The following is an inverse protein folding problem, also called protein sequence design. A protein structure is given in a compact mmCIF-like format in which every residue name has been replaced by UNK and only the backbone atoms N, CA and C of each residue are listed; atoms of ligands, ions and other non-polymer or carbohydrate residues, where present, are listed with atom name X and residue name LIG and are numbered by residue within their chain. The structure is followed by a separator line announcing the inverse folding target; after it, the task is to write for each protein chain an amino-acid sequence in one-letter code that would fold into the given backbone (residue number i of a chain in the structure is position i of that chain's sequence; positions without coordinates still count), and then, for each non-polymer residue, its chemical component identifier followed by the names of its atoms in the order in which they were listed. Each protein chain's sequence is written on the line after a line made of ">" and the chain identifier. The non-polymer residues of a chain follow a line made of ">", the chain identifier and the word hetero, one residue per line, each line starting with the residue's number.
data_IF_874505425659
#
_entry.id   IF_874505425659
#
_cell.length_a   1.000
_cell.length_b   1.000
_cell.length_c   1.000
_cell.angle_alpha   90.00
_cell.angle_beta   90.00
_cell.angle_gamma   90.00
#
_symmetry.space_group_name_H-M   'P 1'
#
loop_
_entity.id
_entity.type
_entity.pdbx_description
1 polymer ?
#
# COMPACT_ATOMS: atom_id res chain seq x y z
N UNK A 1 20.21 -23.46 -36.63
CA UNK A 1 19.71 -24.00 -35.41
C UNK A 1 19.74 -22.73 -34.61
N UNK A 2 18.79 -21.60 -34.41
CA UNK A 2 18.92 -20.55 -33.43
C UNK A 2 18.46 -20.85 -31.96
N UNK A 3 19.41 -21.17 -31.24
CA UNK A 3 18.49 -21.49 -29.64
C UNK A 3 18.24 -20.44 -28.94
N UNK A 4 16.95 -20.63 -29.36
CA UNK A 4 15.87 -19.44 -28.31
C UNK A 4 16.48 -19.36 -26.57
N UNK A 5 17.09 -17.84 -26.94
CA UNK A 5 17.70 -17.18 -25.73
C UNK A 5 16.65 -17.43 -24.82
N UNK A 6 16.31 -17.89 -23.62
CA UNK A 6 14.92 -17.35 -22.86
C UNK A 6 15.28 -16.22 -22.57
N UNK A 7 14.65 -15.39 -22.52
CA UNK A 7 14.52 -14.03 -21.75
C UNK A 7 14.08 -14.38 -20.63
N UNK A 8 14.70 -14.38 -19.46
CA UNK A 8 14.21 -13.87 -17.76
C UNK A 8 13.22 -13.08 -17.55
N UNK A 9 12.24 -13.35 -17.04
CA UNK A 9 11.00 -12.47 -16.34
C UNK A 9 12.32 -11.02 -15.99
N UNK A 10 12.77 -11.29 -15.30
CA UNK A 10 13.83 -10.27 -14.49
C UNK A 10 14.70 -9.42 -15.94
N UNK A 11 15.15 -9.81 -17.26
CA UNK A 11 15.49 -8.84 -17.90
C UNK A 11 14.39 -8.49 -18.69
N UNK A 12 13.22 -8.80 -19.00
CA UNK A 12 12.13 -8.29 -20.00
C UNK A 12 11.40 -6.78 -18.95
N UNK A 13 11.89 -7.22 -17.63
CA UNK A 13 11.34 -6.11 -16.91
C UNK A 13 12.26 -5.11 -15.92
N UNK A 14 13.56 -5.64 -16.74
CA UNK A 14 14.38 -4.12 -16.20
C UNK A 14 14.80 -3.18 -17.43
N UNK A 15 14.71 -2.35 -17.09
CA UNK A 15 14.90 -0.73 -17.62
C UNK A 15 13.93 0.43 -17.58
N UNK A 16 13.86 1.60 -18.46
CA UNK A 16 13.58 2.60 -17.63
C UNK A 16 12.38 2.89 -19.01
N UNK A 17 12.35 1.78 -20.04
CA UNK A 17 11.43 1.85 -21.29
C UNK A 17 10.43 0.52 -20.81
N UNK A 18 9.99 0.35 -19.24
CA UNK A 18 9.26 -0.20 -19.01
C UNK A 18 8.00 0.61 -18.92
N UNK A 19 6.58 0.24 -18.92
CA UNK A 19 5.16 1.06 -18.53
C UNK A 19 4.90 1.08 -17.17
N UNK A 20 5.07 -0.06 -16.56
CA UNK A 20 4.69 -0.80 -15.33
C UNK A 20 4.47 0.52 -14.90
N UNK A 21 5.16 1.83 -14.55
CA UNK A 21 5.07 2.59 -13.62
C UNK A 21 3.51 3.77 -14.17
N UNK A 22 3.18 3.89 -15.04
CA UNK A 22 2.41 4.29 -15.86
C UNK A 22 1.11 3.44 -14.93
N UNK A 23 1.28 1.72 -15.80
CA UNK A 23 0.17 1.04 -15.42
C UNK A 23 -0.05 0.99 -13.71
N UNK A 24 0.66 0.88 -12.98
CA UNK A 24 0.58 0.87 -11.85
C UNK A 24 -0.05 2.44 -11.33
N UNK A 25 0.08 3.40 -11.67
CA UNK A 25 -0.06 4.57 -11.71
C UNK A 25 -1.85 5.06 -12.05
N UNK A 26 -2.07 4.34 -13.33
CA UNK A 26 -3.78 3.82 -13.59
C UNK A 26 -4.45 3.03 -12.42
N UNK A 27 -3.75 2.10 -12.46
CA UNK A 27 -4.28 0.68 -11.39
C UNK A 27 -5.06 1.56 -10.12
N UNK A 28 -3.60 2.28 -9.36
CA UNK A 28 -3.72 3.08 -7.95
C UNK A 28 -5.06 3.86 -8.46
N UNK A 29 -5.02 4.68 -9.22
CA UNK A 29 -6.20 5.91 -9.87
C UNK A 29 -7.81 5.18 -9.74
N UNK A 30 -7.45 4.08 -10.11
CA UNK A 30 -8.95 3.26 -10.44
C UNK A 30 -9.52 2.82 -8.82
N UNK A 31 -8.43 1.96 -8.25
CA UNK A 31 -8.65 1.68 -6.55
C UNK A 31 -8.76 3.53 -5.87
N UNK A 32 -8.29 4.21 -6.30
CA UNK A 32 -9.02 5.84 -5.42
C UNK A 32 -10.07 6.05 -5.98
N UNK A 33 -10.57 6.28 -7.34
CA UNK A 33 -11.88 6.55 -7.63
C UNK A 33 -12.79 5.61 -7.22
N UNK A 34 -12.47 4.08 -6.87
CA UNK A 34 -13.21 3.09 -6.23
C UNK A 34 -13.91 3.56 -4.35
N UNK A 35 -12.71 3.87 -3.77
CA UNK A 35 -12.96 4.50 -2.94
C UNK A 35 -13.81 5.67 -2.53
N UNK A 36 -13.64 6.94 -3.61
CA UNK A 36 -14.69 7.87 -3.38
C UNK A 36 -16.03 7.70 -2.52
N UNK A 37 -16.36 7.00 -3.51
CA UNK A 37 -18.58 6.64 -2.75
C UNK A 37 -18.05 5.87 -1.82
N UNK A 38 -16.94 5.11 -1.41
CA UNK A 38 -17.19 4.76 0.30
C UNK A 38 -17.26 6.04 1.26
N UNK A 39 -15.88 6.54 1.07
CA UNK A 39 -15.57 8.06 2.00
C UNK A 39 -16.48 8.99 1.87
N UNK A 40 -17.51 9.28 1.09
CA UNK A 40 -18.45 10.43 1.03
C UNK A 40 -19.83 9.45 1.44
N UNK A 41 -20.53 8.48 0.99
CA UNK A 41 -21.30 7.78 1.31
C UNK A 41 -21.43 6.56 2.12
N UNK A 42 -20.15 6.26 2.76
CA UNK A 42 -20.42 5.08 3.44
C UNK A 42 -20.59 3.63 2.66
N UNK A 43 -20.19 2.57 3.25
CA UNK A 43 -20.25 1.12 2.41
C UNK A 43 -21.95 0.91 1.80
N UNK A 44 -21.09 1.09 0.29
CA UNK A 44 -22.04 1.29 -0.73
C UNK A 44 -21.43 -0.12 -1.76
N UNK A 45 -22.76 -0.15 -2.90
CA UNK A 45 -22.30 -0.65 -3.53
C UNK A 45 -21.34 0.03 -4.44
N UNK A 46 -20.23 -0.90 -5.51
CA UNK A 46 -19.12 -0.56 -6.03
C UNK A 46 -19.68 0.14 -7.54
N UNK A 47 -18.70 1.65 -7.29
CA UNK A 47 -19.28 2.54 -8.63
C UNK A 47 -19.07 1.40 -10.37
N UNK A 48 -18.59 1.21 -10.25
CA UNK A 48 -18.35 0.19 -11.01
C UNK A 48 -17.91 -1.23 -10.80
N UNK A 49 -18.44 -2.26 -11.52
CA UNK A 49 -18.80 -3.65 -10.84
C UNK A 49 -19.02 -4.51 -12.93
N UNK A 50 -18.05 -5.38 -12.66
CA UNK A 50 -18.35 -6.47 -14.01
C UNK A 50 -17.92 -8.00 -13.19
N UNK A 51 -19.40 -8.88 -13.82
CA UNK A 51 -19.31 -10.06 -12.98
C UNK A 51 -19.42 -9.74 -11.57
N UNK A 52 -20.33 -9.12 -11.06
CA UNK A 52 -19.96 -9.14 -9.61
C UNK A 52 -18.83 -8.65 -8.73
N UNK A 53 -17.62 -8.12 -9.60
CA UNK A 53 -16.09 -7.67 -8.79
C UNK A 53 -16.30 -6.44 -9.41
N UNK A 54 -15.72 -6.11 -7.92
CA UNK A 54 -15.52 -4.08 -8.25
C UNK A 54 -14.29 -3.96 -9.01
N UNK A 55 -14.17 -2.42 -9.85
CA UNK A 55 -12.96 -2.58 -10.42
C UNK A 55 -11.74 -1.83 -9.82
N UNK A 56 -12.10 -1.67 -8.41
CA UNK A 56 -11.45 -1.40 -7.77
C UNK A 56 -10.62 -2.97 -6.98
N UNK A 57 -11.37 -4.08 -6.66
CA UNK A 57 -10.69 -5.11 -6.55
C UNK A 57 -9.94 -5.88 -7.67
N UNK A 58 -10.13 -5.31 -9.20
CA UNK A 58 -9.69 -5.89 -10.01
C UNK A 58 -8.39 -4.89 -10.15
N UNK A 59 -8.61 -3.72 -9.65
CA UNK A 59 -7.43 -2.93 -10.10
C UNK A 59 -5.90 -3.42 -8.56
N UNK A 60 -6.38 -3.42 -7.93
CA UNK A 60 -6.01 -4.23 -6.66
C UNK A 60 -4.99 -5.20 -6.74
N UNK A 61 -5.81 -6.30 -7.41
CA UNK A 61 -5.51 -7.64 -8.13
C UNK A 61 -4.18 -7.54 -9.15
N UNK A 62 -4.78 -5.98 -10.28
CA UNK A 62 -3.16 -5.96 -11.00
C UNK A 62 -2.39 -5.75 -10.59
N UNK A 63 -2.53 -4.84 -8.90
CA UNK A 63 -1.50 -4.21 -8.55
C UNK A 63 -0.52 -5.72 -7.85
N UNK A 64 -1.35 -6.45 -7.27
CA UNK A 64 0.36 -7.28 -6.63
C UNK A 64 0.38 -8.28 -7.79
N UNK A 65 -0.15 -8.56 -9.12
CA UNK A 65 0.39 -9.14 -9.92
C UNK A 65 1.59 -8.17 -10.55
N UNK A 66 1.54 -7.41 -11.15
CA UNK A 66 2.31 -6.57 -11.60
C UNK A 66 3.76 -6.41 -10.37
N UNK A 67 3.46 -6.43 -8.67
CA UNK A 67 4.49 -6.11 -8.05
C UNK A 67 4.95 -7.63 -8.16
N UNK A 68 4.74 -8.92 -8.12
CA UNK A 68 5.18 -10.36 -8.57
C UNK A 68 6.09 -10.53 -9.31
N UNK A 69 5.70 -9.74 -10.64
CA UNK A 69 6.92 -9.30 -11.71
C UNK A 69 8.05 -8.79 -11.55
N UNK A 70 7.83 -7.54 -10.57
CA UNK A 70 9.16 -6.51 -9.83
C UNK A 70 10.02 -7.29 -8.63
N UNK A 71 9.45 -8.18 -8.29
CA UNK A 71 10.04 -9.04 -7.05
C UNK A 71 10.94 -10.15 -7.79
N UNK A 72 10.34 -10.37 -8.37
CA UNK A 72 11.13 -11.57 -9.09
C UNK A 72 12.39 -10.74 -10.13
N UNK A 73 12.30 -10.16 -11.11
CA UNK A 73 13.25 -9.04 -11.26
C UNK A 73 14.43 -8.59 -10.48
N UNK A 74 14.03 -8.01 -8.77
CA UNK A 74 14.44 -7.60 -8.52
C UNK A 74 15.70 -8.66 -7.53
N UNK A 75 14.79 -9.87 -7.66
CA UNK A 75 16.07 -10.94 -6.94
C UNK A 75 17.02 -11.61 -7.89
N UNK A 76 16.61 -11.89 -8.95
CA UNK A 76 17.54 -11.69 -10.49
C UNK A 76 18.46 -10.78 -10.59
N UNK A 77 18.44 -9.80 -9.99
CA UNK A 77 18.86 -8.22 -9.77
C UNK A 77 20.10 -8.37 -8.85
N UNK A 78 19.48 -8.85 -7.54
CA UNK A 78 20.55 -8.77 -5.68
C UNK A 78 20.49 -10.24 -5.76
N UNK A 79 22.44 -10.50 -5.41
CA UNK A 79 22.69 -12.00 -5.29
C UNK A 79 22.95 -12.64 -4.01
N UNK A 80 22.13 -11.51 -3.16
CA UNK A 80 22.15 -11.31 -1.27
C UNK A 80 20.93 -10.86 -0.69
N UNK A 81 20.69 -11.70 0.04
CA UNK A 81 19.08 -11.32 1.07
C UNK A 81 19.43 -10.05 1.77
N UNK A 82 20.46 -9.94 2.32
CA UNK A 82 20.47 -8.33 3.00
C UNK A 82 20.25 -7.21 1.97
N UNK A 83 20.98 -7.34 0.94
CA UNK A 83 20.85 -6.05 -0.57
C UNK A 83 19.69 -6.36 -0.98
N UNK A 84 18.56 -7.59 -1.01
CA UNK A 84 16.89 -7.10 -1.27
C UNK A 84 16.40 -6.49 -0.17
N UNK A 85 16.67 -7.29 0.84
CA UNK A 85 15.43 -7.05 2.12
C UNK A 85 15.72 -4.86 2.41
N UNK A 86 16.89 -4.82 2.34
CA UNK A 86 16.85 -3.21 2.85
C UNK A 86 16.50 -2.20 1.45
N UNK A 87 16.35 -2.74 0.04
CA UNK A 87 16.04 -2.31 -0.49
C UNK A 87 14.52 -2.09 -0.49
N UNK A 88 13.66 -3.41 0.23
CA UNK A 88 12.42 -3.04 -0.28
C UNK A 88 11.90 -2.05 1.05
N UNK A 89 12.94 -2.48 2.36
CA UNK A 89 12.57 -1.38 3.74
C UNK A 89 12.65 0.04 3.11
N UNK A 90 13.81 0.17 2.46
CA UNK A 90 13.75 1.31 2.06
C UNK A 90 12.90 2.12 1.34
N UNK A 91 12.36 1.20 0.70
CA UNK A 91 11.04 1.54 -0.22
C UNK A 91 9.39 1.79 0.08
N UNK A 92 9.25 1.11 1.15
CA UNK A 92 8.20 1.18 2.15
C UNK A 92 8.07 1.96 3.41
N UNK A 93 9.61 1.89 4.26
CA UNK A 93 9.51 1.84 4.97
C UNK A 93 9.30 3.97 5.29
N UNK A 94 10.41 4.40 4.91
CA UNK A 94 10.27 6.21 4.44
C UNK A 94 9.31 6.66 4.08
N UNK A 95 7.56 6.30 3.25
CA UNK A 95 6.67 6.88 3.21
C UNK A 95 5.71 6.33 4.07
N UNK A 96 5.86 5.44 4.93
CA UNK A 96 4.90 5.20 5.42
C UNK A 96 5.29 5.92 7.10
N UNK A 97 6.10 5.82 7.30
CA UNK A 97 6.57 6.74 8.34
C UNK A 97 5.93 8.27 8.21
N UNK A 98 6.47 8.63 6.97
CA UNK A 98 6.33 10.20 6.77
C UNK A 98 4.44 10.29 7.11
N UNK A 99 3.65 9.22 6.27
CA UNK A 99 2.61 9.46 6.53
C UNK A 99 2.31 9.27 7.96
N UNK A 100 2.90 8.35 8.48
CA UNK A 100 2.27 8.08 9.89
C UNK A 100 2.50 9.43 11.13
N UNK A 101 3.18 10.19 10.75
CA UNK A 101 3.89 11.51 11.10
C UNK A 101 2.34 12.79 10.94
N UNK A 102 3.08 13.15 9.44
CA UNK A 102 1.75 13.81 8.81
C UNK A 102 0.13 13.60 9.44
N UNK A 103 -0.12 12.47 9.89
CA UNK A 103 -1.58 12.38 10.12
C UNK A 103 -1.39 12.78 11.34
N UNK A 104 -0.67 12.47 12.41
CA UNK A 104 -0.91 12.90 13.70
C UNK A 104 -0.71 14.40 14.13
N UNK A 105 0.63 15.05 13.24
CA UNK A 105 0.96 16.30 13.71
C UNK A 105 0.32 17.52 12.73
N UNK A 106 0.17 16.92 11.27
CA UNK A 106 -0.42 18.04 10.66
C UNK A 106 -2.30 17.75 10.42
N UNK A 107 -2.51 16.58 9.91
CA UNK A 107 -3.84 16.49 9.64
C UNK A 107 -5.09 16.14 11.00
N UNK A 108 -4.14 15.36 12.23
CA UNK A 108 -4.64 15.36 13.25
C UNK A 108 -5.26 16.62 13.52
N UNK A 109 -4.32 17.66 13.89
CA UNK A 109 -4.87 19.03 14.50
C UNK A 109 -5.67 19.73 13.75
N UNK A 110 -5.29 19.49 12.23
CA UNK A 110 -6.56 20.78 11.84
C UNK A 110 -8.23 19.93 11.29
N UNK A 111 -8.24 18.61 11.33
CA UNK A 111 -9.47 17.90 11.63
C UNK A 111 -10.20 17.86 12.25
N UNK A 112 -9.51 17.05 13.45
CA UNK A 112 -9.73 15.88 14.72
C UNK A 112 -11.27 16.99 15.25
N UNK A 113 -12.02 16.39 15.97
CA UNK A 113 -13.43 17.20 16.35
C UNK A 113 -13.35 16.57 17.91
N UNK A 114 -12.31 16.56 19.42
CA UNK A 114 -11.83 17.02 19.88
C UNK A 114 -11.06 17.97 20.83
N UNK A 115 -11.10 18.31 21.57
CA UNK A 115 -10.42 19.32 22.55
C UNK A 115 -8.84 19.13 21.86
N UNK A 116 -7.58 20.18 21.53
CA UNK A 116 -6.52 19.84 21.49
C UNK A 116 -5.92 19.25 22.68
N UNK A 117 -6.34 19.48 23.92
CA UNK A 117 -5.88 18.91 25.10
C UNK A 117 -6.04 17.34 25.34
N UNK A 118 -7.23 17.47 24.77
CA UNK A 118 -7.61 15.23 24.99
C UNK A 118 -6.53 14.92 23.73
N UNK A 119 -6.68 15.33 22.24
CA UNK A 119 -6.17 14.81 21.08
C UNK A 119 -4.31 14.29 21.25
N UNK A 120 -3.91 15.51 21.92
CA UNK A 120 -2.32 15.20 22.18
C UNK A 120 -2.01 14.14 23.73
N UNK A 121 -3.23 14.15 24.49
CA UNK A 121 -3.09 13.03 25.66
C UNK A 121 -3.50 11.61 25.57
N UNK A 122 -4.64 11.43 23.91
CA UNK A 122 -4.78 10.48 23.63
C UNK A 122 -3.82 9.27 22.86
N UNK A 123 -4.19 7.73 23.94
CA UNK A 123 -3.21 6.83 23.65
C UNK A 123 -3.45 6.67 21.94
N UNK A 124 -5.03 6.74 21.51
CA UNK A 124 -5.33 6.70 20.37
C UNK A 124 -4.50 7.17 19.18
N UNK A 125 -4.15 8.38 19.40
CA UNK A 125 -3.30 9.12 19.16
C UNK A 125 -2.31 8.68 18.50
N UNK A 126 -1.17 8.69 19.69
CA UNK A 126 -0.03 8.32 19.85
C UNK A 126 0.42 6.75 19.28
N UNK A 127 -0.64 6.13 19.15
CA UNK A 127 -0.39 4.17 19.24
C UNK A 127 -0.98 4.48 17.41
N UNK A 128 -1.34 5.58 16.78
CA UNK A 128 -1.45 5.73 15.48
C UNK A 128 -0.27 5.16 14.30
N UNK A 129 0.76 5.92 14.90
CA UNK A 129 2.26 5.77 14.24
C UNK A 129 2.68 4.49 14.50
N UNK A 130 2.82 3.64 15.53
CA UNK A 130 3.55 2.15 15.36
C UNK A 130 2.33 1.36 14.80
N UNK A 131 1.10 1.65 14.95
CA UNK A 131 0.37 0.78 14.24
C UNK A 131 0.26 0.75 12.81
N UNK A 132 0.29 1.61 12.10
CA UNK A 132 0.76 2.15 10.57
C UNK A 132 1.75 1.10 10.29
N UNK A 133 3.24 1.82 11.04
CA UNK A 133 3.77 2.01 10.82
C UNK A 133 4.78 0.35 10.74
N UNK A 134 4.14 -0.51 12.08
CA UNK A 134 4.84 -1.81 11.97
C UNK A 134 3.20 -2.94 11.10
N UNK A 135 2.39 -2.24 10.69
CA UNK A 135 1.12 -2.67 9.85
C UNK A 135 0.38 -3.37 10.84
N UNK A 136 -0.21 -3.38 12.02
CA UNK A 136 -0.63 -3.91 12.92
C UNK A 136 -2.09 -3.35 12.81
N UNK A 137 -2.54 -2.15 12.78
CA UNK A 137 -3.63 -2.07 12.64
C UNK A 137 -3.33 -0.73 11.93
N UNK A 138 -3.83 -0.80 10.61
CA UNK A 138 -4.13 0.28 9.29
C UNK A 138 -5.50 1.04 9.02
N UNK A 139 -6.17 0.66 9.68
CA UNK A 139 -8.18 0.89 9.12
C UNK A 139 -7.59 2.40 10.21
N UNK A 140 -7.38 2.25 11.32
CA UNK A 140 -7.63 3.57 12.48
C UNK A 140 -7.45 4.98 11.97
N UNK A 141 -7.49 5.65 12.81
CA UNK A 141 -7.20 7.09 12.50
C UNK A 141 -6.66 7.59 14.02
N UNK A 142 -5.90 8.99 14.12
CA UNK A 142 -5.93 9.64 14.98
C UNK A 142 -7.13 10.05 15.78
N UNK A 143 -6.87 10.47 17.20
CA UNK A 143 -8.35 10.69 18.10
C UNK A 143 -9.15 11.75 17.56
N UNK A 144 -10.39 11.52 17.05
CA UNK A 144 -11.23 12.67 16.78
C UNK A 144 -11.75 12.50 14.83
N UNK A 145 -10.38 12.46 14.40
CA UNK A 145 -9.78 12.46 12.54
C UNK A 145 -11.49 11.95 11.87
N UNK A 146 -11.59 13.17 11.03
CA UNK A 146 -12.99 12.99 10.80
C UNK A 146 -14.07 11.64 11.26
N UNK A 147 -13.95 11.96 12.39
CA UNK A 147 -15.03 11.48 13.30
C UNK A 147 -16.42 11.61 12.84
N UNK A 148 -16.92 12.55 11.72
CA UNK A 148 -18.17 12.40 11.38
C UNK A 148 -18.54 11.95 9.69
N UNK A 149 -17.74 11.55 9.19
CA UNK A 149 -17.21 10.91 8.44
C UNK A 149 -18.39 9.80 8.27
N UNK A 150 -18.87 9.19 7.37
CA UNK A 150 -19.74 7.68 7.01
C UNK A 150 -18.62 6.37 7.47
N UNK A 151 -17.65 6.90 6.77
CA UNK A 151 -16.38 5.82 7.09
C UNK A 151 -15.50 6.06 8.09
N UNK A 152 -15.64 7.00 9.33
CA UNK A 152 -14.97 7.43 10.40
C UNK A 152 -13.82 6.41 10.41
N UNK A 153 -13.99 5.22 10.43
CA UNK A 153 -12.93 4.01 10.87
C UNK A 153 -12.03 3.45 9.53
N UNK A 154 -12.33 4.19 8.56
CA UNK A 154 -11.32 3.81 7.54
C UNK A 154 -10.33 4.83 6.94
N UNK A 155 -9.74 5.99 7.42
CA UNK A 155 -8.85 6.66 7.72
C UNK A 155 -7.81 7.03 6.59
N UNK A 156 -7.08 5.39 6.95
CA UNK A 156 -6.29 4.45 6.57
C UNK A 156 -6.06 3.24 5.97
N UNK A 157 -7.62 2.85 5.83
CA UNK A 157 -7.93 1.57 5.47
C UNK A 157 -6.92 1.02 4.15
N UNK A 158 -6.98 1.54 3.23
CA UNK A 158 -6.58 1.35 2.11
C UNK A 158 -4.75 0.81 2.29
N UNK A 159 -4.20 1.07 3.29
CA UNK A 159 -2.64 0.49 3.76
C UNK A 159 -2.70 -0.89 3.97
N UNK A 160 -3.63 -1.27 4.23
CA UNK A 160 -3.96 -3.27 4.59
C UNK A 160 -3.15 -3.81 3.61
N UNK A 161 -3.51 -3.34 2.21
CA UNK A 161 -2.50 -4.00 1.14
C UNK A 161 -0.70 -4.11 1.84
N UNK A 162 -0.06 -3.27 1.78
CA UNK A 162 1.41 -2.68 2.06
C UNK A 162 1.66 -4.05 3.25
N UNK A 163 0.81 -4.34 4.26
CA UNK A 163 1.53 -5.80 4.98
C UNK A 163 1.39 -6.99 3.82
N UNK A 164 0.79 -7.44 3.05
CA UNK A 164 0.59 -8.29 2.09
C UNK A 164 1.59 -8.25 0.73
N UNK A 165 2.33 -7.24 0.69
CA UNK A 165 3.32 -6.59 0.10
C UNK A 165 4.57 -7.26 0.67
N UNK A 166 4.41 -6.53 2.09
CA UNK A 166 5.90 -6.90 2.53
C UNK A 166 5.94 -9.00 2.92
N UNK A 167 4.81 -9.21 3.53
CA UNK A 167 4.79 -10.71 3.44
C UNK A 167 4.98 -11.80 2.15
N UNK A 168 4.80 -10.95 0.97
CA UNK A 168 4.86 -11.03 -0.39
C UNK A 168 6.66 -11.63 -0.78
N UNK A 169 6.85 -10.52 -0.48
CA UNK A 169 8.69 -10.29 -0.75
C UNK A 169 9.41 -11.39 0.55
N UNK A 170 8.95 -11.63 1.80
CA UNK A 170 9.51 -12.33 2.87
C UNK A 170 9.43 -13.71 2.05
N UNK A 171 8.11 -14.24 1.77
CA UNK A 171 7.80 -15.79 1.13
C UNK A 171 8.81 -15.56 -0.37
N UNK A 172 9.29 -14.68 -1.10
CA UNK A 172 9.96 -14.57 -2.77
C UNK A 172 11.17 -14.58 -1.69
N UNK A 173 11.92 -14.05 -0.94
CA UNK A 173 12.78 -13.88 -0.51
C UNK A 173 13.44 -15.50 -0.13
N UNK A 174 12.96 -16.02 1.03
CA UNK A 174 12.84 -17.55 0.96
C UNK A 174 12.91 -18.85 0.37
N UNK A 175 12.20 -18.71 -0.67
CA UNK A 175 11.84 -19.11 -2.34
C UNK A 175 12.83 -19.52 -2.56
N UNK A 176 13.59 -18.08 -3.11
CA UNK A 176 14.29 -17.82 -3.80
C UNK A 176 15.93 -18.12 -3.38
N UNK A 177 16.14 -18.20 -2.43
CA UNK A 177 17.36 -18.24 -1.94
C UNK A 177 17.99 -19.39 -0.13
N UNK A 178 16.39 -20.30 -0.53
CA UNK A 178 16.36 -21.58 0.02
C UNK A 178 17.58 -22.92 -0.73
#
# INVERSE_FOLDING_TARGET
>A
MTISRFVSIGASVHGHDNRLTLLRLVLAAAVMIEHIPVVVNGLGSPLIAANGWSIGYAAVNGFFILSGFLIAGSLEQRRDLAGFAASRILRIMPAIIVLALVAVFAVGPRFTTVEPGVYWTSLETWFYIPNVTFFLDTSGAPEGVFATNPAASEFSATLWTLRYEVIAYGVAALLFFS
#
